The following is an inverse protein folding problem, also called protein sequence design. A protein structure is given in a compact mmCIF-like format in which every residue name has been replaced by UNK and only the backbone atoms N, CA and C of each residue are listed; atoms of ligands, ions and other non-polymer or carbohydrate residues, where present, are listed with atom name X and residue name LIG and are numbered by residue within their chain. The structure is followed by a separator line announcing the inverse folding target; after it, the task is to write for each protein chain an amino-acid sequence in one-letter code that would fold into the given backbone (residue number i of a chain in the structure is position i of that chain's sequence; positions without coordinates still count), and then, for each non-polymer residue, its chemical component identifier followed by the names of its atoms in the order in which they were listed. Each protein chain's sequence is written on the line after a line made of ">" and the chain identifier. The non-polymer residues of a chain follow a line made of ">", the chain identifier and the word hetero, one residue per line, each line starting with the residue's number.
data_IF_173315045429
#
_entry.id   IF_173315045429
#
_cell.length_a   1.000
_cell.length_b   1.000
_cell.length_c   1.000
_cell.angle_alpha   90.00
_cell.angle_beta   90.00
_cell.angle_gamma   90.00
#
_symmetry.space_group_name_H-M   'P 1'
#
loop_
_entity.id
_entity.type
_entity.pdbx_description
1 polymer ?
#
# COMPACT_ATOMS: atom_id res chain seq x y z
N UNK A 1 19.25 22.35 -23.54
CA UNK A 1 18.21 23.57 -23.00
C UNK A 1 18.17 24.58 -23.96
N UNK A 2 19.14 25.72 -24.47
CA UNK A 2 19.03 26.27 -25.10
C UNK A 2 18.12 26.36 -26.55
N UNK A 3 18.75 25.07 -27.38
CA UNK A 3 18.28 25.33 -28.27
C UNK A 3 16.33 24.61 -28.78
N UNK A 4 16.06 23.86 -27.34
CA UNK A 4 14.81 23.57 -27.17
C UNK A 4 14.00 25.10 -27.02
N UNK A 5 14.56 25.99 -26.48
CA UNK A 5 13.85 27.41 -25.57
C UNK A 5 13.69 27.59 -27.12
N UNK A 6 14.72 28.12 -27.96
CA UNK A 6 14.34 29.02 -29.26
C UNK A 6 13.42 28.25 -30.09
N UNK A 7 13.44 27.07 -30.31
CA UNK A 7 12.38 26.05 -30.50
C UNK A 7 10.95 26.66 -29.99
N UNK A 8 11.16 26.67 -29.12
CA UNK A 8 9.81 26.53 -28.36
C UNK A 8 9.51 27.99 -28.31
N UNK A 9 9.98 28.92 -28.69
CA UNK A 9 10.01 30.52 -29.22
C UNK A 9 10.19 31.30 -27.47
N UNK A 10 10.68 30.91 -26.97
CA UNK A 10 11.19 31.28 -25.40
C UNK A 10 12.73 32.32 -24.72
N UNK A 11 12.97 32.26 -24.44
CA UNK A 11 14.43 32.92 -24.01
C UNK A 11 14.80 32.15 -22.64
N UNK A 12 14.00 31.77 -21.50
CA UNK A 12 14.69 31.29 -20.60
C UNK A 12 13.42 30.04 -19.96
N UNK A 13 13.71 29.05 -19.04
CA UNK A 13 13.03 28.21 -18.70
C UNK A 13 11.65 28.97 -17.32
N UNK A 14 12.26 30.21 -17.03
CA UNK A 14 11.40 31.22 -16.46
C UNK A 14 10.63 32.17 -17.42
N UNK A 15 10.56 31.88 -18.31
CA UNK A 15 9.84 32.22 -19.01
C UNK A 15 8.95 32.12 -19.45
N UNK A 16 9.07 30.44 -19.84
CA UNK A 16 7.90 28.86 -20.27
C UNK A 16 7.22 28.64 -18.89
N UNK A 17 7.85 28.87 -17.87
CA UNK A 17 7.02 28.05 -16.53
C UNK A 17 6.22 29.50 -16.26
N UNK A 18 6.27 31.01 -16.46
CA UNK A 18 5.48 31.55 -16.29
C UNK A 18 3.89 32.21 -17.81
N UNK A 19 4.62 31.65 -18.51
CA UNK A 19 4.04 31.56 -19.80
C UNK A 19 2.44 29.74 -19.73
N UNK A 20 3.02 28.79 -19.19
CA UNK A 20 2.58 27.63 -18.86
C UNK A 20 1.92 27.81 -17.52
N UNK A 21 2.22 27.96 -16.36
CA UNK A 21 1.87 28.10 -14.87
C UNK A 21 1.09 29.39 -15.02
N UNK A 22 -0.29 29.44 -14.25
CA UNK A 22 -0.86 29.93 -13.83
C UNK A 22 -0.25 30.83 -12.79
N UNK A 23 -0.38 32.37 -12.98
CA UNK A 23 0.29 32.99 -12.13
C UNK A 23 -0.58 33.00 -10.44
N UNK A 24 -1.77 32.77 -10.42
CA UNK A 24 -2.25 32.44 -9.08
C UNK A 24 -1.44 30.56 -8.33
N UNK A 25 -0.92 29.90 -9.10
CA UNK A 25 -0.54 28.84 -8.45
C UNK A 25 0.86 28.59 -8.81
N UNK A 26 1.75 29.65 -9.29
CA UNK A 26 2.84 29.47 -9.50
C UNK A 26 3.89 29.71 -8.16
N UNK A 27 4.45 28.95 -7.63
CA UNK A 27 5.90 29.75 -6.39
C UNK A 27 6.13 30.84 -6.72
N UNK A 28 6.33 32.03 -5.44
CA UNK A 28 6.37 32.76 -5.64
C UNK A 28 8.30 32.34 -5.37
N UNK A 29 8.30 31.97 -4.33
CA UNK A 29 9.65 31.55 -3.78
C UNK A 29 10.29 30.15 -3.87
N UNK A 30 11.29 29.84 -4.00
CA UNK A 30 11.76 28.45 -3.60
C UNK A 30 11.37 27.52 -2.93
N UNK A 31 11.58 26.23 -2.94
CA UNK A 31 10.85 25.34 -2.07
C UNK A 31 11.87 25.84 -0.31
N UNK A 32 12.20 25.50 0.59
CA UNK A 32 12.90 25.90 1.86
C UNK A 32 13.40 24.04 2.31
N UNK A 33 14.29 24.14 1.05
CA UNK A 33 14.60 22.74 1.04
C UNK A 33 16.50 22.94 2.16
N UNK A 34 16.61 22.00 2.75
CA UNK A 34 18.26 21.99 2.97
C UNK A 34 19.07 21.72 1.81
N UNK A 35 20.00 22.13 2.25
CA UNK A 35 21.17 21.43 0.95
C UNK A 35 21.26 20.12 1.15
N UNK A 36 21.85 19.57 -0.35
CA UNK A 36 21.58 17.72 -0.42
C UNK A 36 22.68 17.06 0.25
N UNK A 37 22.91 16.73 1.40
CA UNK A 37 23.59 15.55 1.60
C UNK A 37 24.52 14.89 0.83
N UNK A 38 25.61 14.44 0.95
CA UNK A 38 26.23 13.53 0.14
C UNK A 38 25.61 12.12 1.02
N UNK A 39 26.23 10.74 -0.31
CA UNK A 39 25.40 9.34 0.50
C UNK A 39 25.99 9.21 1.73
N UNK A 40 27.56 9.55 1.57
CA UNK A 40 27.92 9.56 3.38
C UNK A 40 27.75 10.37 4.65
N UNK A 41 27.01 11.37 4.40
CA UNK A 41 26.48 12.17 5.07
C UNK A 41 25.18 11.92 5.30
N UNK A 42 24.34 11.26 4.10
CA UNK A 42 23.15 11.16 4.60
C UNK A 42 23.18 9.26 5.33
N UNK A 43 23.73 8.37 4.94
CA UNK A 43 24.38 6.95 5.78
C UNK A 43 24.30 7.24 7.57
N UNK A 44 25.15 8.66 8.10
CA UNK A 44 25.54 9.15 9.00
C UNK A 44 24.01 9.63 9.48
N UNK A 45 23.52 10.42 9.05
CA UNK A 45 22.38 10.82 9.86
C UNK A 45 21.28 9.87 9.38
N UNK A 46 20.46 9.26 8.66
CA UNK A 46 19.86 7.97 8.79
C UNK A 46 20.20 7.30 9.83
N UNK A 47 21.85 6.45 10.23
CA UNK A 47 21.73 6.26 11.58
C UNK A 47 21.71 6.77 13.20
N UNK A 48 22.31 7.53 12.62
CA UNK A 48 21.41 8.72 14.13
C UNK A 48 19.85 8.89 14.07
N UNK A 49 19.60 8.87 13.27
CA UNK A 49 17.57 8.76 13.49
C UNK A 49 17.17 7.61 13.58
N UNK A 50 17.46 6.75 13.16
CA UNK A 50 17.73 5.24 13.55
C UNK A 50 18.08 5.03 14.93
N UNK A 51 18.75 5.40 15.76
CA UNK A 51 19.34 5.58 17.01
C UNK A 51 18.35 6.12 18.08
N UNK A 52 17.59 6.92 17.24
CA UNK A 52 16.87 7.19 18.49
C UNK A 52 15.51 6.86 18.63
N UNK A 53 15.30 5.58 18.06
CA UNK A 53 14.66 4.84 18.19
C UNK A 53 15.05 3.91 19.59
N UNK A 54 14.23 3.58 20.70
CA UNK A 54 14.59 3.21 22.02
C UNK A 54 13.76 1.50 21.57
N UNK A 55 14.71 0.27 21.69
CA UNK A 55 13.76 -0.75 21.65
C UNK A 55 13.68 -1.49 22.93
N UNK A 56 12.32 -1.98 23.23
CA UNK A 56 11.76 -2.38 24.08
C UNK A 56 11.38 -4.08 23.90
N UNK A 57 11.44 -4.52 24.67
CA UNK A 57 10.81 -6.03 24.55
C UNK A 57 8.62 -5.72 24.84
N UNK A 58 7.93 -5.96 23.71
CA UNK A 58 7.08 -5.23 23.31
C UNK A 58 6.23 -6.64 24.01
N UNK A 59 4.87 -6.22 24.98
CA UNK A 59 4.06 -6.77 25.89
C UNK A 59 2.61 -6.23 25.68
N UNK A 60 2.19 -5.59 24.56
CA UNK A 60 1.49 -5.02 23.90
C UNK A 60 0.48 -5.58 22.37
N UNK A 61 -0.30 -5.67 22.06
CA UNK A 61 -0.85 -6.34 20.66
C UNK A 61 -2.01 -6.98 21.24
N UNK A 62 -2.63 -6.89 20.12
CA UNK A 62 -4.40 -7.29 19.69
C UNK A 62 -3.90 -8.61 18.48
N UNK A 63 -2.46 -9.31 18.32
CA UNK A 63 -2.57 -10.29 17.32
C UNK A 63 -1.33 -10.35 16.61
N UNK A 64 -0.70 -9.22 16.42
CA UNK A 64 0.30 -8.76 15.45
C UNK A 64 1.78 -8.76 16.59
N UNK A 65 2.28 -10.13 16.42
CA UNK A 65 3.50 -10.26 17.13
C UNK A 65 4.97 -10.67 16.24
N UNK A 66 6.40 -10.15 16.76
CA UNK A 66 7.31 -9.99 16.02
C UNK A 66 7.26 -11.48 15.79
N UNK A 67 8.15 -11.14 14.02
CA UNK A 67 8.35 -12.90 13.61
C UNK A 67 10.06 -13.15 13.47
N UNK A 68 10.04 -13.88 13.49
CA UNK A 68 11.77 -14.34 12.98
C UNK A 68 12.00 -14.63 11.55
N UNK A 69 12.75 -13.99 10.69
CA UNK A 69 12.91 -14.34 9.61
C UNK A 69 14.25 -14.81 9.43
N UNK A 70 14.13 -15.96 9.07
CA UNK A 70 15.01 -16.88 8.52
C UNK A 70 15.86 -15.98 7.58
N UNK A 71 17.80 -15.87 7.67
CA UNK A 71 18.69 -15.16 6.38
C UNK A 71 18.43 -15.89 4.94
N UNK A 72 18.38 -17.17 4.71
CA UNK A 72 17.89 -17.64 3.91
C UNK A 72 17.10 -16.94 2.65
N UNK A 73 15.84 -16.44 3.31
CA UNK A 73 14.55 -15.64 3.12
C UNK A 73 15.07 -14.25 3.05
N UNK A 74 15.40 -13.76 4.08
CA UNK A 74 16.15 -12.09 3.45
C UNK A 74 16.88 -12.04 2.52
N UNK A 75 18.47 -13.12 2.05
CA UNK A 75 18.72 -13.02 0.94
C UNK A 75 18.55 -13.23 -0.45
N UNK A 76 17.37 -14.47 -0.34
CA UNK A 76 17.04 -15.04 -1.61
C UNK A 76 15.84 -14.35 -1.81
N UNK A 77 14.78 -13.71 -1.28
CA UNK A 77 13.61 -12.80 -1.26
C UNK A 77 13.75 -11.34 -1.16
N UNK A 78 13.64 -11.34 0.01
CA UNK A 78 13.48 -9.37 0.36
C UNK A 78 14.90 -8.99 -0.48
N UNK A 79 16.05 -9.32 -0.51
CA UNK A 79 17.29 -8.71 -0.97
C UNK A 79 17.89 -9.08 -2.26
N UNK A 80 16.49 -10.03 -3.18
CA UNK A 80 16.88 -10.41 -4.47
C UNK A 80 15.94 -9.86 -5.24
N UNK A 81 16.31 -8.49 -6.23
CA UNK A 81 15.27 -8.03 -7.25
C UNK A 81 14.76 -9.05 -8.12
N UNK A 82 14.39 -9.92 -8.23
CA UNK A 82 14.31 -10.99 -9.18
C UNK A 82 12.66 -10.87 -8.36
N UNK A 83 12.41 -10.89 -7.12
CA UNK A 83 11.55 -10.84 -6.62
C UNK A 83 10.15 -9.47 -6.64
N UNK A 84 11.67 -8.68 -6.02
CA UNK A 84 10.59 -6.71 -5.96
C UNK A 84 10.93 -6.01 -7.01
N UNK A 85 9.87 -5.65 -7.87
CA UNK A 85 9.71 -4.16 -8.61
C UNK A 85 9.21 -3.24 -7.75
N UNK A 86 10.11 -1.89 -8.50
CA UNK A 86 9.45 -0.70 -7.98
C UNK A 86 8.21 -0.29 -8.07
N UNK A 87 7.92 -0.88 -9.03
CA UNK A 87 6.46 -0.32 -9.73
C UNK A 87 5.15 -1.32 -9.51
N UNK A 88 4.08 -0.80 -8.87
CA UNK A 88 2.72 -0.89 -9.21
C UNK A 88 1.86 -2.16 -9.92
N UNK A 89 1.52 -3.71 -9.64
CA UNK A 89 1.33 -4.24 -10.71
C UNK A 89 0.00 -4.00 -11.51
N UNK A 90 -0.14 -2.84 -12.18
CA UNK A 90 -0.98 -2.17 -13.04
C UNK A 90 -0.46 -2.92 -14.60
N UNK A 91 0.54 -3.02 -14.58
CA UNK A 91 1.48 -3.21 -16.13
C UNK A 91 2.25 -4.56 -15.34
N UNK A 92 1.89 -5.74 -16.50
CA UNK A 92 2.46 -6.95 -15.91
C UNK A 92 4.24 -6.66 -16.18
N UNK A 93 4.34 -6.90 -17.44
CA UNK A 93 6.06 -6.11 -18.46
C UNK A 93 6.75 -5.47 -17.32
N UNK A 94 6.32 -4.61 -16.39
CA UNK A 94 7.19 -3.94 -15.05
C UNK A 94 7.33 -4.69 -14.31
N UNK A 95 6.54 -5.74 -13.76
CA UNK A 95 6.14 -5.78 -12.34
C UNK A 95 6.27 -7.51 -12.22
N UNK A 96 6.93 -8.29 -13.66
CA UNK A 96 6.74 -9.63 -13.45
C UNK A 96 7.14 -10.67 -12.19
N UNK A 97 8.29 -9.93 -11.31
CA UNK A 97 8.35 -10.56 -9.81
C UNK A 97 7.35 -9.74 -8.78
N UNK A 98 7.05 -9.37 -8.54
CA UNK A 98 6.23 -8.80 -7.74
C UNK A 98 4.69 -9.72 -8.03
N UNK A 99 4.47 -10.00 -9.35
CA UNK A 99 3.19 -10.65 -9.48
C UNK A 99 3.14 -12.26 -9.21
N UNK A 100 4.60 -12.53 -10.22
CA UNK A 100 5.20 -14.14 -8.94
C UNK A 100 5.09 -14.06 -7.40
N UNK A 101 5.49 -13.32 -7.00
CA UNK A 101 5.30 -13.12 -5.68
C UNK A 101 4.03 -13.00 -5.56
N UNK A 102 2.54 -12.75 -5.67
CA UNK A 102 1.76 -12.53 -5.21
C UNK A 102 0.95 -13.98 -5.79
N UNK A 103 1.16 -14.46 -6.77
CA UNK A 103 0.71 -16.11 -7.16
C UNK A 103 1.18 -17.02 -6.21
N UNK A 104 2.23 -16.87 -5.82
CA UNK A 104 2.77 -17.73 -4.93
C UNK A 104 2.47 -17.57 -3.24
N UNK A 105 2.01 -16.75 -3.03
CA UNK A 105 1.39 -16.20 -2.10
C UNK A 105 -0.25 -16.46 -2.04
N UNK A 106 -0.96 -16.47 -3.05
CA UNK A 106 -2.22 -16.69 -3.37
C UNK A 106 -2.45 -18.61 -2.95
N UNK A 107 -1.32 -19.39 -4.01
CA UNK A 107 -1.42 -20.44 -3.69
C UNK A 107 -0.99 -21.03 -2.78
N UNK A 108 -0.01 -20.49 -1.65
CA UNK A 108 -0.31 -20.76 -0.11
C UNK A 108 -0.76 -20.31 0.86
N UNK A 109 -1.64 -19.84 0.54
CA UNK A 109 -3.03 -19.23 1.18
C UNK A 109 -3.81 -20.50 0.99
N UNK A 110 -4.51 -20.79 -0.46
CA UNK A 110 -5.09 -21.90 -0.54
C UNK A 110 -4.66 -22.95 0.07
N UNK A 111 -3.17 -23.81 0.33
CA UNK A 111 -2.79 -24.63 0.98
C UNK A 111 -2.71 -24.93 1.89
N UNK A 112 -2.59 -23.65 3.00
CA UNK A 112 -2.59 -23.55 4.37
C UNK A 112 -3.99 -23.69 4.61
N UNK A 113 -5.07 -23.18 3.98
CA UNK A 113 -6.74 -22.61 4.55
C UNK A 113 -7.72 -23.86 4.08
N UNK A 114 -6.74 -24.82 3.05
CA UNK A 114 -7.73 -25.79 2.00
C UNK A 114 -9.17 -25.07 1.35
N UNK A 115 -9.06 -24.01 0.90
CA UNK A 115 -9.70 -22.98 0.37
C UNK A 115 -10.07 -23.17 -1.16
N UNK A 116 -10.61 -23.12 -1.85
CA UNK A 116 -10.25 -23.63 -3.29
C UNK A 116 -9.76 -22.16 -4.15
N UNK A 117 -10.25 -21.26 -3.79
CA UNK A 117 -9.53 -19.78 -3.87
C UNK A 117 -9.23 -18.80 -3.07
N UNK A 118 -8.15 -17.62 -3.32
CA UNK A 118 -7.92 -16.80 -2.45
C UNK A 118 -7.27 -16.02 -3.46
N UNK A 119 -7.67 -14.47 -2.97
CA UNK A 119 -7.26 -12.91 -3.59
C UNK A 119 -5.67 -13.52 -3.45
N UNK A 120 -5.08 -12.53 -4.31
CA UNK A 120 -3.62 -12.23 -4.12
C UNK A 120 -3.36 -11.32 -2.88
N UNK A 121 -3.80 -10.68 -2.38
CA UNK A 121 -3.67 -9.42 -1.64
C UNK A 121 -4.63 -8.50 -1.08
N UNK A 122 -5.17 -8.09 0.25
CA UNK A 122 -5.81 -7.56 0.18
C UNK A 122 -4.90 -5.79 1.59
N UNK A 123 -5.32 -4.82 2.00
CA UNK A 123 -4.10 -3.96 2.42
C UNK A 123 -4.11 -4.59 3.85
N UNK A 124 -5.27 -5.29 4.83
CA UNK A 124 -4.62 -5.82 5.66
C UNK A 124 -6.14 -6.49 6.33
N UNK A 125 -6.15 -7.26 6.87
CA UNK A 125 -7.27 -8.21 7.35
C UNK A 125 -8.41 -8.00 7.80
N UNK A 126 -8.76 -6.52 8.25
CA UNK A 126 -9.70 -6.11 8.53
C UNK A 126 -10.76 -5.06 7.40
N UNK A 127 -9.46 -5.01 6.42
CA UNK A 127 -9.93 -4.49 5.69
C UNK A 127 -10.57 -5.61 4.22
N UNK A 128 -9.79 -6.82 4.40
CA UNK A 128 -10.31 -8.01 3.87
C UNK A 128 -11.50 -8.76 4.09
N UNK A 129 -12.35 -8.31 5.68
CA UNK A 129 -13.23 -8.95 6.58
C UNK A 129 -14.18 -7.91 5.61
N UNK A 130 -14.36 -6.60 5.59
CA UNK A 130 -14.64 -5.47 5.22
C UNK A 130 -15.14 -5.78 3.76
N UNK A 131 -13.99 -5.82 3.29
CA UNK A 131 -14.54 -6.30 1.53
C UNK A 131 -15.00 -7.64 1.44
N UNK A 132 -15.18 -8.96 2.39
CA UNK A 132 -16.22 -9.94 2.46
C UNK A 132 -17.66 -9.56 2.38
N UNK A 133 -17.67 -8.93 3.34
CA UNK A 133 -18.90 -7.99 3.93
C UNK A 133 -19.69 -7.31 2.71
N UNK A 134 -19.05 -6.82 1.93
CA UNK A 134 -19.54 -6.15 0.85
C UNK A 134 -19.99 -6.92 -0.28
N UNK A 135 -18.86 -7.74 -0.24
CA UNK A 135 -19.06 -8.44 -1.82
C UNK A 135 -20.31 -9.84 -1.39
N UNK A 136 -20.49 -10.03 -0.11
CA UNK A 136 -21.68 -10.75 -0.09
C UNK A 136 -23.03 -9.94 -0.01
N UNK A 137 -23.04 -9.12 0.54
CA UNK A 137 -24.27 -8.27 0.08
C UNK A 137 -24.33 -8.08 -1.31
N UNK A 138 -23.53 -7.74 -2.26
CA UNK A 138 -23.78 -7.99 -3.76
C UNK A 138 -24.01 -8.56 -4.59
N UNK A 139 -23.51 -9.79 -3.71
CA UNK A 139 -23.53 -11.14 -4.54
C UNK A 139 -25.31 -11.85 -3.95
N UNK A 140 -26.08 -11.11 -3.05
CA UNK A 140 -27.25 -11.63 -2.81
C UNK A 140 -28.42 -12.18 -4.18
N UNK A 141 -28.97 -12.90 -4.07
CA UNK A 141 -29.97 -13.42 -4.90
C UNK A 141 -31.16 -12.55 -5.08
N UNK A 142 -31.92 -12.75 -6.05
CA UNK A 142 -33.18 -11.98 -5.85
C UNK A 142 -34.10 -11.88 -4.61
N UNK A 143 -34.73 -13.26 -4.30
CA UNK A 143 -35.24 -13.36 -3.00
C UNK A 143 -34.57 -13.16 -2.08
N UNK A 144 -33.38 -13.11 -1.53
CA UNK A 144 -32.43 -12.58 -0.25
C UNK A 144 -32.89 -11.13 -0.16
N UNK A 145 -32.52 -10.19 -2.04
CA UNK A 145 -32.94 -8.69 -1.74
C UNK A 145 -34.10 -8.31 -1.83
N UNK A 146 -34.91 -9.11 -2.02
CA UNK A 146 -36.98 -8.85 -1.67
C UNK A 146 -37.09 -9.26 -0.34
N UNK A 147 -36.15 -9.99 0.22
CA UNK A 147 -36.15 -10.54 1.91
C UNK A 147 -35.31 -8.82 2.49
N UNK A 148 -35.15 -8.43 1.84
CA UNK A 148 -33.78 -7.12 2.99
C UNK A 148 -32.72 -8.04 3.59
N UNK A 149 -32.25 -9.47 3.46
CA UNK A 149 -31.61 -9.93 3.65
C UNK A 149 -30.22 -9.06 3.93
N UNK A 150 -29.63 -7.48 5.04
CA UNK A 150 -29.17 -7.23 5.32
C UNK A 150 -28.20 -7.13 6.54
N UNK A 151 -28.46 -8.41 7.35
CA UNK A 151 -27.66 -9.09 8.41
C UNK A 151 -26.05 -9.86 8.06
N UNK A 152 -25.48 -9.49 8.84
CA UNK A 152 -23.71 -9.98 8.28
C UNK A 152 -23.90 -10.52 10.70
N UNK A 153 -23.50 -12.20 10.17
CA UNK A 153 -23.34 -12.61 11.59
C UNK A 153 -21.58 -12.79 11.58
N UNK A 154 -20.85 -12.15 12.82
CA UNK A 154 -19.37 -11.70 13.45
C UNK A 154 -19.39 -12.74 14.38
N UNK A 155 -18.25 -13.00 14.50
CA UNK A 155 -17.67 -13.99 15.72
C UNK A 155 -17.51 -12.73 16.86
N UNK A 156 -17.64 -12.86 17.91
CA UNK A 156 -17.44 -11.98 18.89
C UNK A 156 -16.17 -12.00 19.75
N UNK A 157 -15.34 -12.92 19.14
CA UNK A 157 -13.51 -13.06 19.66
C UNK A 157 -13.03 -12.39 18.40
N UNK A 158 -13.57 -11.72 17.03
CA UNK A 158 -13.01 -11.26 15.96
C UNK A 158 -11.54 -10.11 16.79
N UNK A 159 -10.80 -9.93 16.82
CA UNK A 159 -9.87 -8.42 16.62
C UNK A 159 -10.96 -6.94 16.76
N UNK A 160 -11.04 -6.13 17.76
CA UNK A 160 -12.05 -5.32 17.96
C UNK A 160 -11.54 -4.38 16.86
N UNK A 161 -10.42 -3.82 16.28
CA UNK A 161 -10.44 -2.98 15.01
C UNK A 161 -10.84 -3.76 13.67
N UNK A 162 -10.81 -4.97 13.52
CA UNK A 162 -11.63 -5.58 12.69
C UNK A 162 -13.11 -5.41 12.68
N UNK A 163 -13.73 -5.27 13.62
CA UNK A 163 -15.17 -5.26 13.68
C UNK A 163 -15.65 -3.90 13.60
N UNK A 164 -14.60 -2.75 13.80
CA UNK A 164 -14.31 -1.23 14.09
C UNK A 164 -14.88 -1.39 11.98
N UNK A 165 -13.90 -1.73 11.79
CA UNK A 165 -13.85 -1.31 9.74
C UNK A 165 -14.88 -1.87 9.38
N UNK A 166 -15.07 -3.49 10.02
CA UNK A 166 -16.55 -3.66 9.42
C UNK A 166 -18.13 -3.30 9.19
N UNK A 167 -17.95 -2.31 10.68
CA UNK A 167 -18.97 -1.92 11.36
C UNK A 167 -18.91 -0.11 10.16
N UNK A 168 -17.99 0.25 10.36
CA UNK A 168 -17.40 1.69 9.15
C UNK A 168 -17.49 1.28 7.88
N UNK A 169 -17.57 0.57 7.48
CA UNK A 169 -17.83 0.41 5.87
C UNK A 169 -19.49 -0.09 6.02
N UNK A 170 -20.24 -1.44 6.62
CA UNK A 170 -21.65 -2.08 6.59
C UNK A 170 -22.38 -0.83 6.37
N UNK A 171 -21.95 -0.36 7.48
CA UNK A 171 -23.06 1.15 8.43
C UNK A 171 -23.92 2.22 7.02
N UNK A 172 -22.69 2.63 6.51
CA UNK A 172 -23.45 3.23 4.70
C UNK A 172 -23.93 2.58 4.08
N UNK A 173 -23.78 1.37 3.83
CA UNK A 173 -24.59 0.65 2.65
C UNK A 173 -25.97 -0.09 3.12
N UNK A 174 -26.24 0.39 4.73
CA UNK A 174 -27.90 -0.69 5.58
C UNK A 174 -27.53 -1.90 5.92
N UNK A 175 -26.23 -2.30 6.02
CA UNK A 175 -26.09 -3.83 6.65
C UNK A 175 -25.73 -3.65 7.81
#
# INVERSE_FOLDING_TARGET
>A
TALMLRKIGVNSLDELIDKTIPANIRLKEPLALTSPLTEYEFGKHIAELANKNKLYTTYIGLGWYNTITPAVIQRNVFENPVWYTSYTPYQTEVSQGRLEALMNFQTAVCDLTAMPLANCSLLDEATAAAEAVSMMYAIRSRAQQKANANVVFVDENIFPQTLAVMTTRAVPQGI
#
